data_IF_746910334805
#
_entry.id   IF_746910334805
#
_cell.length_a   1.000
_cell.length_b   1.000
_cell.length_c   1.000
_cell.angle_alpha   90.00
_cell.angle_beta   90.00
_cell.angle_gamma   90.00
#
_symmetry.space_group_name_H-M   'P 1'
#
loop_
_entity.id
_entity.type
_entity.pdbx_description
1 polymer ?
#
# COMPACT_ATOMS: atom_id res chain seq x y z
N UNK A 1 4.93 -21.51 23.64
CA UNK A 1 4.47 -21.62 22.48
C UNK A 1 2.80 -21.54 22.48
N UNK A 2 2.72 -20.32 22.29
CA UNK A 2 1.30 -20.59 21.76
C UNK A 2 0.72 -20.93 20.73
N UNK A 3 -0.25 -21.79 20.86
CA UNK A 3 -1.15 -22.80 19.83
C UNK A 3 -1.73 -21.93 18.92
N UNK A 4 -1.30 -22.30 17.57
CA UNK A 4 -2.12 -21.68 16.46
C UNK A 4 -3.32 -21.74 16.76
N UNK A 5 -4.10 -20.32 15.93
CA UNK A 5 -5.96 -20.66 16.36
C UNK A 5 -5.74 -22.02 15.04
N UNK A 6 -7.11 -22.23 14.91
CA UNK A 6 -7.84 -22.72 14.29
C UNK A 6 -7.62 -22.51 12.80
N UNK A 7 -7.58 -23.39 11.81
CA UNK A 7 -7.63 -22.83 10.17
C UNK A 7 -8.43 -21.54 10.38
N UNK A 8 -9.34 -21.61 10.74
CA UNK A 8 -10.70 -20.60 9.70
C UNK A 8 -10.33 -19.36 11.10
N UNK A 9 -9.50 -19.18 12.03
CA UNK A 9 -9.27 -18.05 12.93
C UNK A 9 -8.18 -17.74 12.78
N UNK A 10 -8.36 -15.99 12.99
CA UNK A 10 -6.92 -15.06 13.22
C UNK A 10 -7.10 -14.63 14.53
N UNK A 11 -5.53 -14.49 15.50
CA UNK A 11 -5.66 -13.51 16.19
C UNK A 11 -5.47 -11.96 15.69
N UNK A 12 -6.29 -11.25 15.84
CA UNK A 12 -6.29 -10.02 15.55
C UNK A 12 -5.62 -8.89 16.94
N UNK A 13 -4.75 -8.23 16.60
CA UNK A 13 -4.17 -7.17 18.13
C UNK A 13 -5.42 -6.39 18.48
N UNK A 14 -6.13 -6.02 19.52
CA UNK A 14 -6.87 -5.09 20.01
C UNK A 14 -6.23 -3.66 19.79
N UNK A 15 -6.80 -2.79 19.48
CA UNK A 15 -6.51 -1.47 19.49
C UNK A 15 -6.15 -1.01 21.13
N UNK A 16 -4.72 -1.07 21.43
CA UNK A 16 -3.91 -0.30 22.54
C UNK A 16 -4.68 -0.76 23.66
N UNK A 17 -3.90 -1.66 24.39
CA UNK A 17 -3.62 -1.80 25.90
C UNK A 17 -1.92 -2.02 26.36
N UNK A 18 -1.24 -1.35 26.00
CA UNK A 18 0.21 -1.86 26.10
C UNK A 18 0.77 -2.88 27.36
N UNK A 19 -0.38 -2.47 28.40
CA UNK A 19 0.14 -3.94 29.93
C UNK A 19 -0.87 -4.80 29.57
N UNK A 20 -2.03 -5.02 28.70
CA UNK A 20 -2.50 -6.30 28.93
C UNK A 20 -1.59 -7.37 27.61
N UNK A 21 -1.56 -8.22 28.55
CA UNK A 21 -0.88 -9.67 28.38
C UNK A 21 -2.01 -10.70 27.59
N UNK A 22 -2.92 -9.87 28.07
CA UNK A 22 -4.48 -11.23 27.53
C UNK A 22 -4.17 -10.79 26.03
N UNK A 23 -5.04 -11.95 25.95
CA UNK A 23 -5.03 -12.78 24.33
C UNK A 23 -5.64 -12.26 23.14
N UNK A 24 -5.00 -11.59 22.09
CA UNK A 24 -5.30 -11.53 20.97
C UNK A 24 -6.41 -12.03 20.31
N UNK A 25 -7.48 -11.19 20.29
CA UNK A 25 -9.03 -11.19 19.96
C UNK A 25 -9.34 -12.81 18.78
N UNK A 26 -9.67 -13.32 18.72
CA UNK A 26 -9.53 -14.69 18.04
C UNK A 26 -11.00 -13.80 16.89
N UNK A 27 -10.89 -13.75 15.91
CA UNK A 27 -11.64 -13.28 14.70
C UNK A 27 -11.61 -14.68 13.94
N UNK A 28 -12.77 -15.05 13.20
CA UNK A 28 -12.66 -15.80 11.71
C UNK A 28 -11.72 -15.09 10.80
N UNK A 29 -11.42 -15.92 9.89
CA UNK A 29 -11.49 -16.10 8.50
C UNK A 29 -12.21 -16.67 7.87
N UNK A 30 -12.98 -15.68 6.66
CA UNK A 30 -13.94 -16.35 5.64
C UNK A 30 -13.20 -16.27 4.59
N UNK A 31 -12.93 -17.26 3.95
CA UNK A 31 -13.20 -17.18 2.33
C UNK A 31 -14.17 -16.83 1.59
N UNK A 32 -14.21 -16.08 1.03
CA UNK A 32 -15.35 -15.16 -0.12
C UNK A 32 -15.90 -15.59 -1.01
N UNK A 33 -16.41 -16.31 -1.87
CA UNK A 33 -16.08 -16.77 -3.26
C UNK A 33 -17.47 -16.18 -4.43
N UNK A 34 -18.63 -15.47 -3.02
CA UNK A 34 -19.88 -14.93 -3.22
C UNK A 34 -19.84 -13.51 -3.15
N UNK A 35 -20.57 -12.31 -3.60
CA UNK A 35 -20.69 -11.30 -3.03
C UNK A 35 -21.65 -11.10 -1.94
N UNK A 36 -22.46 -11.96 -1.72
CA UNK A 36 -23.51 -11.94 -0.63
C UNK A 36 -22.52 -12.46 0.74
N UNK A 37 -21.34 -13.41 0.67
CA UNK A 37 -20.39 -13.25 1.63
C UNK A 37 -19.84 -11.79 2.43
N UNK A 38 -19.73 -10.93 1.21
CA UNK A 38 -18.63 -10.13 1.74
C UNK A 38 -19.29 -9.13 2.86
N UNK A 39 -18.45 -8.18 3.59
CA UNK A 39 -19.09 -7.27 5.11
C UNK A 39 -20.31 -6.25 4.32
N UNK A 40 -21.03 -6.05 5.18
CA UNK A 40 -22.68 -5.39 4.74
C UNK A 40 -22.02 -4.07 4.20
N UNK A 41 -21.33 -3.75 5.30
CA UNK A 41 -20.98 -2.10 5.27
C UNK A 41 -19.72 -1.92 4.06
N UNK A 42 -19.16 -3.02 3.59
CA UNK A 42 -18.32 -3.13 2.14
C UNK A 42 -19.00 -3.07 0.91
N UNK A 43 -20.21 -3.92 0.34
CA UNK A 43 -21.17 -3.53 -0.56
C UNK A 43 -21.77 -2.10 -0.20
N UNK A 44 -22.19 -1.97 0.77
CA UNK A 44 -23.13 -0.83 0.57
C UNK A 44 -22.26 0.04 1.64
N UNK A 45 -21.38 0.79 1.66
CA UNK A 45 -20.65 1.91 2.15
C UNK A 45 -21.60 2.54 2.80
N UNK A 46 -21.39 2.79 4.75
CA UNK A 46 -21.99 4.20 5.11
C UNK A 46 -21.83 5.75 4.48
N UNK A 47 -22.62 6.05 4.72
CA UNK A 47 -22.37 7.78 4.17
C UNK A 47 -22.33 8.82 5.49
N UNK A 48 -22.71 8.45 6.29
CA UNK A 48 -22.53 9.04 7.69
C UNK A 48 -21.51 8.42 8.64
N UNK A 49 -20.67 8.01 8.54
CA UNK A 49 -19.61 7.59 9.31
C UNK A 49 -18.13 7.18 8.38
N UNK A 50 -17.38 7.21 8.78
CA UNK A 50 -15.90 6.52 8.54
C UNK A 50 -15.79 5.12 9.02
N UNK A 51 -15.68 4.26 8.14
CA UNK A 51 -15.65 2.90 7.82
C UNK A 51 -13.50 2.33 8.29
N UNK A 52 -12.72 1.81 8.59
CA UNK A 52 -11.47 1.83 8.32
C UNK A 52 -11.36 0.19 8.32
N UNK A 53 -10.55 -0.58 7.30
CA UNK A 53 -10.33 -1.95 7.16
C UNK A 53 -8.82 -2.03 7.01
N UNK A 54 -7.91 -3.01 6.89
CA UNK A 54 -7.21 -3.31 6.66
C UNK A 54 -6.86 -4.20 5.20
N UNK A 55 -5.88 -3.44 4.14
CA UNK A 55 -6.13 -4.04 2.79
C UNK A 55 -4.69 -4.76 2.37
N UNK A 56 -4.98 -5.53 1.75
CA UNK A 56 -3.62 -6.35 0.72
C UNK A 56 -4.12 -7.04 -0.49
N UNK A 57 -3.67 -7.15 -1.28
CA UNK A 57 -4.32 -7.55 -2.91
C UNK A 57 -2.93 -9.48 -2.97
N UNK A 58 -3.18 -9.93 -3.21
CA UNK A 58 -1.99 -11.19 -4.01
C UNK A 58 -2.09 -12.17 -4.94
N UNK A 59 -1.22 -12.73 -5.81
CA UNK A 59 -1.20 -12.36 -7.22
C UNK A 59 -0.14 -13.05 -7.89
N UNK A 60 -0.64 -13.81 -9.32
CA UNK A 60 1.35 -13.60 -9.84
C UNK A 60 1.35 -12.54 -10.46
N UNK A 61 2.53 -11.99 -10.12
CA UNK A 61 3.34 -10.90 -10.75
C UNK A 61 2.32 -9.92 -10.49
N UNK A 62 1.87 -9.53 -9.52
CA UNK A 62 0.71 -8.74 -9.32
C UNK A 62 0.97 -7.05 -9.55
N UNK A 63 0.32 -6.91 -11.04
CA UNK A 63 0.87 -5.68 -11.50
C UNK A 63 -0.77 -5.55 -12.54
N UNK A 64 -0.04 -4.37 -14.01
CA UNK A 64 -1.42 -4.46 -14.97
C UNK A 64 -0.98 -5.22 -15.88
N UNK A 65 -0.30 -6.48 -15.76
CA UNK A 65 -0.26 -7.30 -16.96
C UNK A 65 -0.21 -9.06 -15.96
N UNK A 66 0.05 -9.00 -14.92
CA UNK A 66 -0.40 -10.11 -14.02
C UNK A 66 -1.92 -10.44 -14.06
N UNK A 67 -1.99 -11.47 -12.78
CA UNK A 67 -3.45 -11.59 -12.50
C UNK A 67 -3.70 -12.04 -10.65
N UNK A 68 -4.55 -10.70 -9.94
CA UNK A 68 -5.17 -10.46 -8.67
C UNK A 68 -5.92 -11.87 -8.50
N UNK A 69 -5.09 -12.94 -7.53
CA UNK A 69 -5.41 -14.16 -7.27
C UNK A 69 -6.68 -14.08 -5.92
N UNK A 70 -6.09 -12.70 -5.08
CA UNK A 70 -6.72 -12.84 -3.78
C UNK A 70 -6.56 -11.70 -3.33
N UNK A 71 -7.88 -10.85 -2.44
CA UNK A 71 -7.82 -9.72 -1.81
C UNK A 71 -8.23 -10.12 -0.37
N UNK A 72 -7.61 -9.49 0.31
CA UNK A 72 -7.41 -9.00 2.19
C UNK A 72 -8.00 -8.39 2.60
N UNK A 73 -9.43 -8.55 3.29
CA UNK A 73 -9.60 -7.82 4.47
C UNK A 73 -9.66 -7.70 5.72
N UNK A 74 -8.85 -7.02 6.46
CA UNK A 74 -9.31 -7.31 8.04
C UNK A 74 -10.24 -5.96 8.39
N UNK A 75 -11.27 -6.62 8.95
CA UNK A 75 -12.34 -5.94 9.77
C UNK A 75 -12.09 -5.94 11.72
N UNK A 76 -12.61 -5.29 12.63
CA UNK A 76 -12.58 -5.47 13.81
C UNK A 76 -13.00 -6.82 14.21
N UNK A 77 -13.60 -7.28 13.34
CA UNK A 77 -14.51 -8.72 13.89
C UNK A 77 -14.12 -10.24 12.70
N UNK A 78 -13.22 -9.59 11.73
CA UNK A 78 -13.15 -10.92 11.00
C UNK A 78 -12.19 -10.51 10.00
N UNK A 79 -11.18 -11.18 9.65
CA UNK A 79 -10.58 -11.35 8.36
C UNK A 79 -10.85 -11.88 6.74
N UNK A 80 -11.80 -11.58 5.82
CA UNK A 80 -12.38 -11.87 4.91
C UNK A 80 -10.77 -12.01 3.55
N UNK A 81 -10.76 -12.80 3.40
CA UNK A 81 -10.07 -13.50 1.93
C UNK A 81 -10.79 -13.74 0.76
N UNK A 82 -10.96 -12.82 -0.22
CA UNK A 82 -11.95 -12.74 -1.23
C UNK A 82 -11.14 -13.28 -2.42
N UNK A 83 -12.05 -13.96 -2.70
CA UNK A 83 -11.11 -15.46 -3.95
C UNK A 83 -11.43 -14.74 -5.48
N UNK A 84 -10.96 -14.12 -5.69
CA UNK A 84 -10.58 -13.36 -6.95
C UNK A 84 -11.02 -14.98 -8.24
N UNK A 85 -9.86 -15.88 -8.33
CA UNK A 85 -10.09 -17.01 -8.94
C UNK A 85 -11.35 -18.05 -9.15
N UNK A 86 -11.69 -18.23 -7.67
CA UNK A 86 -13.23 -19.06 -8.08
C UNK A 86 -14.66 -18.18 -7.42
N UNK A 87 -14.10 -16.72 -7.69
CA UNK A 87 -15.46 -15.80 -7.47
C UNK A 87 -15.63 -14.91 -8.55
N UNK A 88 -14.20 -14.93 -9.18
CA UNK A 88 -14.19 -13.99 -10.58
C UNK A 88 -14.41 -12.80 -10.55
N UNK A 89 -14.82 -12.36 -11.82
CA UNK A 89 -14.54 -10.81 -11.70
C UNK A 89 -15.73 -10.10 -11.33
N UNK A 90 -16.96 -10.95 -11.33
CA UNK A 90 -18.38 -10.20 -10.65
C UNK A 90 -17.79 -10.04 -9.29
N UNK A 91 -17.42 -10.85 -8.05
CA UNK A 91 -16.86 -11.09 -6.80
C UNK A 91 -15.99 -9.64 -6.52
N UNK A 92 -15.19 -9.29 -7.66
CA UNK A 92 -14.25 -8.30 -7.71
C UNK A 92 -15.03 -6.63 -7.68
N UNK A 93 -15.95 -6.86 -8.77
CA UNK A 93 -16.95 -5.59 -9.59
C UNK A 93 -17.71 -5.66 -7.76
N UNK A 94 -18.63 -6.58 -7.41
CA UNK A 94 -18.96 -6.01 -5.82
C UNK A 94 -17.80 -5.45 -5.16
N UNK A 95 -17.03 -5.42 -4.96
CA UNK A 95 -15.52 -4.85 -4.00
C UNK A 95 -15.80 -3.03 -4.47
N UNK A 96 -15.83 -2.88 -5.63
CA UNK A 96 -15.44 -1.77 -6.39
C UNK A 96 -16.41 -0.36 -5.41
N UNK A 97 -17.36 -0.42 -4.95
CA UNK A 97 -17.66 0.76 -3.93
C UNK A 97 -17.31 1.07 -3.11
N UNK A 98 -17.05 0.24 -2.24
CA UNK A 98 -16.00 0.70 -1.14
C UNK A 98 -14.17 0.65 -1.61
N UNK A 99 -13.77 -0.13 -2.21
CA UNK A 99 -12.41 -0.07 -3.08
C UNK A 99 -12.58 1.71 -3.22
N UNK A 100 -13.34 2.25 -3.99
CA UNK A 100 -13.51 3.81 -4.73
C UNK A 100 -14.26 4.53 -3.22
N UNK A 101 -14.58 4.00 -2.43
CA UNK A 101 -15.15 5.04 -1.32
C UNK A 101 -14.38 6.17 -0.75
N UNK A 102 -15.05 7.47 -0.89
CA UNK A 102 -14.20 7.56 0.36
C UNK A 102 -14.43 8.37 2.09
N UNK A 103 -15.62 6.74 2.07
CA UNK A 103 -15.74 6.99 3.84
C UNK A 103 -15.12 5.67 4.19
N UNK A 104 -14.54 4.93 3.37
CA UNK A 104 -14.32 4.07 3.80
C UNK A 104 -12.52 3.81 3.65
N UNK A 105 -12.15 3.74 4.77
CA UNK A 105 -10.42 4.14 4.86
C UNK A 105 -10.06 2.98 4.66
N UNK A 106 -8.71 2.35 3.48
CA UNK A 106 -8.20 1.25 3.17
C UNK A 106 -6.59 1.65 3.83
N UNK A 107 -6.52 0.94 4.62
CA UNK A 107 -5.23 0.71 5.60
C UNK A 107 -4.32 -0.11 4.95
N UNK A 108 -3.02 0.02 4.05
CA UNK A 108 -1.92 -0.44 3.23
C UNK A 108 -1.06 -0.59 3.41
N UNK A 109 -0.38 -1.46 3.48
CA UNK A 109 1.48 -1.11 2.96
C UNK A 109 1.92 -1.27 2.31
N UNK A 110 2.37 -0.28 1.30
CA UNK A 110 2.91 0.45 -0.15
C UNK A 110 1.94 -0.19 -1.29
N UNK A 111 0.96 0.74 -1.59
CA UNK A 111 0.14 0.29 -2.37
C UNK A 111 0.10 0.69 -3.37
N UNK A 112 0.96 1.19 -3.97
CA UNK A 112 1.35 0.76 -5.45
C UNK A 112 0.83 0.04 -6.14
N UNK A 113 1.49 -1.21 -6.00
CA UNK A 113 0.86 -2.47 -7.02
C UNK A 113 -0.43 -2.88 -6.55
N UNK A 114 -0.98 -2.71 -5.60
CA UNK A 114 -2.48 -3.12 -5.53
C UNK A 114 -3.46 -2.38 -6.16
N UNK A 115 -2.75 -0.97 -6.20
CA UNK A 115 -3.94 0.28 -7.09
C UNK A 115 -3.64 -0.10 -8.23
N UNK A 116 -2.51 -0.86 -8.73
CA UNK A 116 -2.28 -0.99 -10.81
C UNK A 116 -2.82 -2.06 -10.88
N UNK A 117 -3.17 -3.17 -9.67
CA UNK A 117 -3.54 -4.30 -10.35
C UNK A 117 -5.08 -4.15 -10.79
N UNK A 118 -5.67 -3.72 -9.50
CA UNK A 118 -7.03 -3.16 -9.69
C UNK A 118 -7.45 -2.30 -10.81
N UNK A 119 -6.77 -1.26 -10.89
CA UNK A 119 -7.25 -0.41 -12.30
C UNK A 119 -6.95 -1.20 -13.26
N UNK A 120 -5.80 -1.66 -13.41
CA UNK A 120 -5.90 -2.64 -15.17
C UNK A 120 -6.44 -3.50 -15.23
N UNK A 121 -6.90 -4.16 -14.26
CA UNK A 121 -7.66 -5.84 -14.39
C UNK A 121 -8.88 -5.26 -14.23
N UNK A 122 -9.63 -4.44 -13.46
CA UNK A 122 -10.93 -4.71 -13.10
C UNK A 122 -11.25 -3.12 -13.51
N UNK A 123 -10.61 -2.04 -13.76
CA UNK A 123 -11.31 -0.65 -13.74
C UNK A 123 -11.21 -0.17 -12.67
N UNK A 124 -11.09 -0.20 -11.24
CA UNK A 124 -11.16 0.12 -9.86
C UNK A 124 -9.85 0.94 -9.90
N UNK A 125 -10.45 2.38 -9.08
CA UNK A 125 -9.55 3.37 -8.78
C UNK A 125 -9.56 3.18 -7.13
N UNK A 126 -8.16 2.79 -6.65
CA UNK A 126 -8.12 3.21 -5.00
C UNK A 126 -8.16 4.27 -4.16
N UNK A 127 -8.94 4.43 -3.63
CA UNK A 127 -9.37 5.70 -3.51
C UNK A 127 -9.20 5.89 -0.84
N UNK A 128 -9.01 6.94 -0.83
CA UNK A 128 -8.98 7.43 0.67
C UNK A 128 -8.33 5.87 1.39
N UNK A 129 -6.51 5.96 1.36
CA UNK A 129 -5.88 5.23 1.54
C UNK A 129 -4.73 6.31 2.38
N UNK A 130 -5.05 4.57 3.38
CA UNK A 130 -4.19 4.95 4.64
C UNK A 130 -2.56 4.32 4.36
N UNK A 131 -1.67 4.73 3.78
CA UNK A 131 -0.78 4.08 3.15
C UNK A 131 0.45 3.84 5.05
N UNK A 132 0.63 2.59 5.38
CA UNK A 132 1.48 3.20 6.09
C UNK A 132 2.97 2.76 6.55
N UNK A 133 3.31 2.57 5.40
CA UNK A 133 4.78 2.95 5.01
C UNK A 133 4.88 4.59 5.07
N UNK A 134 4.20 5.34 4.11
CA UNK A 134 4.25 6.53 4.38
C UNK A 134 4.18 7.00 5.60
N UNK A 135 3.11 6.72 6.18
CA UNK A 135 3.07 6.80 7.40
C UNK A 135 3.86 7.38 8.91
N UNK A 136 4.69 6.04 8.27
CA UNK A 136 6.44 6.00 9.30
C UNK A 136 6.84 7.20 8.83
N UNK A 137 7.05 6.81 7.66
CA UNK A 137 8.54 7.81 7.18
C UNK A 137 7.87 9.38 7.67
N UNK A 138 6.65 9.81 7.60
CA UNK A 138 6.07 10.81 8.26
C UNK A 138 6.57 11.36 9.98
N UNK A 139 5.95 9.91 10.46
CA UNK A 139 6.57 10.16 12.29
C UNK A 139 7.72 9.97 12.54
N UNK A 140 8.72 9.22 11.90
CA UNK A 140 10.10 9.53 11.88
C UNK A 140 10.65 10.85 11.62
N UNK A 141 10.18 11.80 10.64
CA UNK A 141 10.60 12.76 10.15
C UNK A 141 10.33 13.68 11.38
N UNK A 142 8.87 13.32 12.08
CA UNK A 142 8.23 14.34 13.10
C UNK A 142 9.42 14.26 14.07
N UNK A 143 10.02 12.88 14.55
CA UNK A 143 10.72 12.86 15.37
C UNK A 143 12.07 13.32 14.93
N UNK A 144 12.29 14.37 14.08
CA UNK A 144 13.94 14.66 13.66
C UNK A 144 14.85 13.59 13.01
N UNK A 145 14.04 12.33 13.01
CA UNK A 145 15.40 12.06 12.21
C UNK A 145 15.34 12.60 10.49
N UNK A 146 16.50 11.99 10.25
CA UNK A 146 16.76 12.49 8.52
C UNK A 146 16.21 12.01 7.81
N UNK A 147 14.70 12.37 6.71
CA UNK A 147 14.29 11.09 5.72
C UNK A 147 14.88 10.78 4.96
N UNK A 148 15.41 9.53 4.92
CA UNK A 148 15.80 8.08 4.60
C UNK A 148 15.25 7.61 3.36
N UNK A 149 15.31 8.43 1.70
CA UNK A 149 14.50 7.98 0.86
C UNK A 149 15.29 6.47 0.19
N UNK A 150 15.83 6.05 1.25
CA UNK A 150 16.94 4.38 0.47
C UNK A 150 16.01 3.78 1.13
N UNK A 151 15.37 3.88 2.58
CA UNK A 151 14.98 2.88 3.73
C UNK A 151 13.48 3.18 3.87
N UNK A 152 12.80 2.30 3.29
CA UNK A 152 11.55 2.04 3.09
C UNK A 152 11.52 0.75 4.20
N UNK A 153 11.02 1.03 4.78
CA UNK A 153 10.61 0.07 6.10
C UNK A 153 9.95 -1.26 5.70
N UNK A 154 9.96 -2.09 5.49
CA UNK A 154 9.24 -2.94 5.25
C UNK A 154 7.91 -3.50 6.26
N UNK A 155 6.83 -4.50 5.63
CA UNK A 155 5.67 -4.60 6.50
C UNK A 155 6.46 -5.23 8.07
N UNK A 156 7.22 -6.76 7.42
CA UNK A 156 7.88 -7.09 8.46
C UNK A 156 8.99 -6.26 9.41
N UNK A 157 9.25 -5.25 9.13
CA UNK A 157 10.38 -4.20 9.88
C UNK A 157 9.29 -3.63 10.87
N UNK A 158 7.98 -3.15 10.26
CA UNK A 158 6.85 -2.58 11.11
C UNK A 158 6.65 -3.12 12.12
N UNK A 159 6.28 -4.50 11.60
CA UNK A 159 5.81 -5.46 13.01
C UNK A 159 6.69 -5.64 13.52
N UNK A 160 8.10 -5.41 12.96
CA UNK A 160 9.09 -5.83 14.80
C UNK A 160 9.51 -4.77 15.48
N UNK A 161 8.93 -3.38 14.67
CA UNK A 161 8.85 -2.36 15.63
C UNK A 161 8.15 -1.96 16.57
N UNK A 162 9.01 -2.01 18.19
CA UNK A 162 8.16 -1.90 19.51
C UNK A 162 7.39 -0.88 19.76
N UNK A 163 7.12 0.26 18.57
CA UNK A 163 6.38 1.55 18.89
C UNK A 163 4.91 0.80 18.57
N UNK A 164 4.90 -0.33 17.61
CA UNK A 164 3.82 -0.86 17.29
C UNK A 164 3.27 -2.19 17.83
N UNK A 165 4.12 -2.84 16.98
CA UNK A 165 3.63 -4.54 17.39
C UNK A 165 4.50 -5.07 18.25
N UNK A 166 5.88 -4.86 17.90
CA UNK A 166 6.83 -5.74 18.72
C UNK A 166 7.24 -7.44 18.37
N UNK A 167 6.41 -7.46 17.58
CA UNK A 167 6.42 -8.98 16.77
C UNK A 167 7.47 -9.02 15.58
N UNK A 168 8.60 -9.87 15.99
CA UNK A 168 9.63 -10.27 15.20
C UNK A 168 8.97 -11.93 14.85
N UNK A 169 8.76 -11.30 13.51
CA UNK A 169 7.93 -12.81 12.41
C UNK A 169 9.35 -13.37 11.62
N UNK A 170 10.08 -14.33 12.30
CA UNK A 170 10.73 -14.73 11.65
C UNK A 170 10.55 -16.01 10.82
N UNK A 171 9.40 -16.61 11.13
CA UNK A 171 8.96 -18.11 10.72
C UNK A 171 8.02 -17.31 9.11
N UNK A 172 8.01 -16.15 9.00
CA UNK A 172 7.13 -15.60 7.71
C UNK A 172 8.32 -15.17 6.98
N UNK A 173 9.40 -15.13 7.15
CA UNK A 173 10.79 -15.18 6.06
C UNK A 173 10.98 -16.55 5.44
N UNK A 174 10.51 -17.23 6.47
CA UNK A 174 11.00 -18.95 5.39
C UNK A 174 9.11 -19.05 4.53
N UNK A 175 8.54 -18.91 4.85
CA UNK A 175 7.17 -18.95 4.13
C UNK A 175 7.09 -17.94 2.88
N UNK A 176 7.85 -16.95 3.18
CA UNK A 176 7.50 -16.27 2.05
C UNK A 176 8.89 -16.10 1.13
N UNK A 177 9.91 -17.04 1.65
CA UNK A 177 10.62 -18.03 0.55
C UNK A 177 10.51 -18.52 -0.07
N UNK A 178 9.56 -19.64 0.36
CA UNK A 178 8.68 -21.02 -0.45
C UNK A 178 7.71 -20.31 -1.36
N UNK A 179 6.93 -19.01 -0.81
CA UNK A 179 6.02 -18.22 -1.80
C UNK A 179 6.71 -17.57 -3.07
N UNK A 180 8.12 -17.24 -2.63
CA UNK A 180 8.88 -16.61 -3.94
C UNK A 180 9.48 -17.54 -4.99
N UNK A 181 9.65 -19.22 -4.60
CA UNK A 181 9.66 -20.17 -5.21
C UNK A 181 8.52 -20.58 -6.35
N UNK A 182 7.32 -20.57 -6.04
CA UNK A 182 6.34 -20.80 -7.05
C UNK A 182 5.08 -19.14 -7.25
N UNK A 183 5.79 -19.18 -8.08
CA UNK A 183 5.14 -18.04 -8.90
C UNK A 183 3.55 -18.15 -9.04
N UNK A 184 3.30 -19.34 -8.92
CA UNK A 184 1.83 -19.39 -9.14
C UNK A 184 1.11 -20.17 -8.06
N UNK A 185 1.30 -19.94 -6.48
CA UNK A 185 1.20 -20.42 -5.24
C UNK A 185 -0.04 -19.68 -5.48
N UNK A 186 -0.56 -18.97 -5.71
CA UNK A 186 -1.73 -17.95 -4.85
C UNK A 186 -3.06 -18.20 -6.01
N UNK A 187 -2.50 -19.10 -6.96
CA UNK A 187 -3.64 -19.28 -8.04
C UNK A 187 -4.22 -21.04 -7.75
N UNK A 188 -3.58 -21.77 -6.92
CA UNK A 188 -4.27 -23.11 -6.62
C UNK A 188 -5.43 -22.91 -5.61
N UNK A 189 -6.28 -24.14 -6.23
CA UNK A 189 -7.50 -23.66 -5.50
C UNK A 189 -7.99 -25.44 -4.78
N UNK A 190 -8.52 -25.72 -3.71
CA UNK A 190 -8.91 -24.82 -2.52
C UNK A 190 -7.86 -24.36 -1.72
N UNK A 191 -7.58 -23.06 -1.28
CA UNK A 191 -6.72 -22.35 -0.68
C UNK A 191 -6.30 -23.32 0.21
N UNK A 192 -5.07 -23.59 -0.03
CA UNK A 192 -4.31 -24.82 1.25
C UNK A 192 -3.97 -24.00 2.69
N UNK A 193 -3.89 -24.67 3.76
CA UNK A 193 -3.81 -23.78 5.08
C UNK A 193 -2.81 -23.18 5.18
N UNK A 194 -1.57 -22.91 4.87
CA UNK A 194 -0.62 -22.16 4.38
C UNK A 194 -0.92 -20.95 3.64
N UNK A 195 -1.56 -20.64 2.37
CA UNK A 195 -2.27 -19.68 1.83
C UNK A 195 -3.52 -19.00 2.98
N UNK A 196 -3.86 -19.20 3.37
CA UNK A 196 -5.13 -18.84 4.59
C UNK A 196 -4.30 -18.48 5.42
N UNK A 197 -3.27 -18.77 5.92
CA UNK A 197 -2.62 -18.32 7.11
C UNK A 197 -1.59 -17.14 6.94
N UNK A 198 -0.97 -17.04 5.79
CA UNK A 198 -0.20 -15.94 5.05
C UNK A 198 -0.63 -15.13 4.68
N UNK A 199 -2.44 -15.16 3.86
CA UNK A 199 -2.49 -13.76 3.51
C UNK A 199 -3.54 -13.24 4.81
N UNK A 200 -4.00 -14.28 5.97
CA UNK A 200 -4.29 -13.34 6.85
C UNK A 200 -3.64 -12.37 7.87
N UNK A 201 -2.27 -13.12 7.66
CA UNK A 201 -1.25 -12.68 8.47
C UNK A 201 -0.41 -10.82 7.80
N UNK A 202 -0.93 -10.64 6.61
CA UNK A 202 -0.60 -9.26 5.61
C UNK A 202 -1.72 -8.86 5.91
N UNK A 203 -2.63 -8.81 6.34
CA UNK A 203 -3.60 -7.66 6.61
C UNK A 203 -4.15 -7.20 8.38
N UNK A 204 -4.15 -8.96 9.33
CA UNK A 204 -4.68 -8.40 10.36
C UNK A 204 -4.47 -7.73 11.12
N UNK A 205 -3.30 -6.90 11.13
CA UNK A 205 -2.43 -6.14 12.38
C UNK A 205 -2.65 -4.78 11.65
N UNK A 206 -2.48 -4.47 10.50
CA UNK A 206 -3.01 -3.42 9.94
C UNK A 206 -4.13 -1.93 10.53
N UNK A 207 -4.82 -2.64 11.51
CA UNK A 207 -5.76 -1.51 11.97
C UNK A 207 -4.97 -1.20 13.05
N UNK A 208 -4.26 -2.56 14.17
CA UNK A 208 -3.66 -2.00 15.21
C UNK A 208 -2.37 -0.87 15.04
N UNK A 209 -1.80 -1.41 13.65
CA UNK A 209 -0.59 -0.61 13.30
C UNK A 209 -1.57 1.37 12.97
N UNK A 210 -2.13 1.21 12.28
CA UNK A 210 -2.89 2.41 11.73
C UNK A 210 -3.48 3.83 13.40
N UNK A 211 -4.31 2.43 14.25
CA UNK A 211 -4.31 3.47 15.53
C UNK A 211 -3.18 4.18 15.73
N UNK A 212 -2.51 3.17 16.12
CA UNK A 212 -1.11 3.58 16.82
C UNK A 212 -0.48 4.31 16.11
N UNK A 213 -0.36 4.97 15.08
CA UNK A 213 0.24 5.65 14.18
C UNK A 213 -0.76 6.74 13.84
N UNK A 214 -1.93 6.70 14.18
CA UNK A 214 -3.20 7.95 14.14
C UNK A 214 -2.82 8.62 15.48
N UNK A 215 -2.59 8.49 16.57
CA UNK A 215 -1.73 8.90 18.13
C UNK A 215 -0.79 9.34 17.83
N UNK A 216 0.36 9.15 16.47
CA UNK A 216 1.29 9.94 16.33
C UNK A 216 1.49 11.05 15.61
N UNK A 217 1.27 11.11 14.68
CA UNK A 217 0.64 11.85 13.35
C UNK A 217 0.04 13.45 13.94
N UNK A 218 0.74 14.69 13.69
CA UNK A 218 -0.21 15.67 13.23
C UNK A 218 -1.07 15.80 12.22
N UNK A 219 -1.77 16.94 12.50
CA UNK A 219 -2.44 17.70 11.40
C UNK A 219 -2.16 17.86 9.90
N UNK A 220 -0.60 18.23 9.76
CA UNK A 220 0.07 18.59 9.08
C UNK A 220 0.67 17.32 7.66
N UNK A 221 0.64 16.18 8.80
CA UNK A 221 1.73 14.91 8.59
C UNK A 221 0.61 14.12 8.62
N UNK A 222 -0.55 13.68 8.73
CA UNK A 222 -2.45 13.90 8.29
C UNK A 222 -2.68 13.89 6.89
N UNK A 223 -2.27 15.35 6.56
CA UNK A 223 -2.78 15.67 5.04
C UNK A 223 -1.74 15.13 4.14
N UNK A 224 -0.55 15.40 4.53
CA UNK A 224 0.56 14.70 3.70
C UNK A 224 0.54 13.40 3.33
N UNK A 225 -0.01 12.98 4.28
CA UNK A 225 -0.03 10.95 4.69
C UNK A 225 -0.82 10.95 3.30
N UNK A 226 -2.47 11.48 3.38
CA UNK A 226 -3.78 11.40 2.37
C UNK A 226 -3.28 11.78 1.00
N UNK A 227 -2.09 13.00 0.64
CA UNK A 227 -1.96 13.84 -0.34
C UNK A 227 -0.87 12.52 -0.86
N UNK A 228 0.05 11.72 -0.25
CA UNK A 228 0.98 11.38 -1.06
C UNK A 228 0.56 10.11 -1.25
N UNK A 229 -0.81 9.18 -0.20
CA UNK A 229 -1.28 8.14 -0.26
C UNK A 229 -1.81 8.15 -1.81
N UNK A 230 -2.94 9.47 -2.31
CA UNK A 230 -3.44 9.61 -3.18
C UNK A 230 -2.45 9.59 -4.67
N UNK A 231 -1.48 10.13 -4.22
CA UNK A 231 -0.61 9.63 -5.46
C UNK A 231 0.07 8.77 -5.56
N UNK A 232 0.61 7.63 -4.59
CA UNK A 232 0.78 6.58 -4.51
C UNK A 232 -0.03 5.27 -5.30
N UNK A 233 -1.32 5.61 -5.10
CA UNK A 233 -2.59 4.98 -5.69
C UNK A 233 -2.61 5.20 -7.51
N UNK A 234 -2.01 6.43 -8.04
CA UNK A 234 -2.06 6.89 -8.94
C UNK A 234 -0.96 6.40 -9.76
N UNK A 235 0.82 5.90 -9.09
CA UNK A 235 1.49 5.36 -9.87
C UNK A 235 1.64 4.14 -10.30
N UNK A 236 2.11 4.37 -11.19
CA UNK A 236 1.85 3.18 -12.00
C UNK A 236 0.61 3.38 -13.06
N UNK A 237 -0.44 3.94 -12.87
CA UNK A 237 -1.59 3.61 -13.29
C UNK A 237 -1.95 4.40 -14.34
N UNK A 238 -1.02 4.85 -15.32
CA UNK A 238 -0.79 5.97 -15.99
C UNK A 238 -1.81 5.20 -17.13
N UNK A 239 -2.46 6.49 -17.94
CA UNK A 239 -3.41 6.21 -18.90
C UNK A 239 -3.40 7.54 -19.78
N UNK A 240 -4.07 8.09 -21.10
CA UNK A 240 -3.82 8.88 -21.96
C UNK A 240 -4.59 10.06 -21.51
N UNK A 241 -5.23 9.99 -20.27
CA UNK A 241 -5.67 11.08 -20.17
C UNK A 241 -5.13 12.01 -18.46
N UNK A 242 -3.64 11.75 -18.30
CA UNK A 242 -3.43 12.45 -16.96
C UNK A 242 -4.46 12.80 -16.04
N UNK A 243 -4.72 11.72 -15.81
CA UNK A 243 -5.68 11.06 -13.99
C UNK A 243 -6.51 11.83 -13.85
N UNK A 244 -7.23 12.30 -15.28
CA UNK A 244 -8.41 13.53 -15.47
C UNK A 244 -9.69 12.56 -14.16
N UNK A 245 -9.60 11.21 -15.21
CA UNK A 245 -10.36 9.83 -14.34
C UNK A 245 -10.65 9.72 -12.77
N UNK A 246 -9.53 10.19 -12.28
CA UNK A 246 -9.11 9.78 -10.45
C UNK A 246 -9.33 11.03 -9.88
N UNK A 247 -10.21 10.51 -8.52
CA UNK A 247 -9.96 11.09 -7.44
C UNK A 247 -9.23 12.45 -7.43
N UNK A 248 -9.97 13.68 -7.23
CA UNK A 248 -9.31 14.78 -7.02
C UNK A 248 -8.43 14.57 -5.19
N UNK A 249 -7.50 15.49 -5.60
CA UNK A 249 -6.27 15.20 -4.68
C UNK A 249 -7.05 15.80 -3.39
N UNK A 250 -6.73 15.30 -2.12
CA UNK A 250 -7.05 15.45 -0.94
C UNK A 250 -6.99 17.44 -1.07
N UNK A 251 -7.97 17.93 -0.91
CA UNK A 251 -7.34 19.22 -0.14
C UNK A 251 -6.66 19.75 1.30
N UNK A 252 -5.83 21.00 1.12
CA UNK A 252 -5.45 21.20 2.55
C UNK A 252 -6.59 21.67 3.15
N UNK A 253 -6.68 21.24 5.17
CA UNK A 253 -7.66 21.66 5.76
C UNK A 253 -7.48 22.72 6.17
N UNK A 254 -8.96 23.56 6.20
CA UNK A 254 -9.52 25.05 6.70
C UNK A 254 -8.64 25.30 7.96
N UNK A 255 -8.27 24.38 8.75
CA UNK A 255 -8.09 24.72 10.15
C UNK A 255 -6.44 24.74 9.89
N UNK A 256 -5.71 23.83 9.33
CA UNK A 256 -4.30 23.85 9.33
C UNK A 256 -3.60 25.26 7.90
N UNK A 257 -4.95 25.66 6.93
CA UNK A 257 -4.88 26.78 6.36
C UNK A 257 -4.82 27.95 7.40
N UNK A 258 -5.70 28.02 8.41
CA UNK A 258 -5.91 29.54 9.31
C UNK A 258 -4.56 29.29 10.37
N UNK A 259 -4.12 28.43 10.40
CA UNK A 259 -2.74 28.20 11.29
C UNK A 259 -1.51 29.07 10.58
N UNK A 260 -1.21 29.79 9.26
CA UNK A 260 -0.64 30.29 7.70
C UNK A 260 0.00 29.38 7.72
N UNK A 261 0.01 28.02 7.64
CA UNK A 261 0.56 26.90 6.92
C UNK A 261 0.45 27.20 5.58
N UNK A 262 1.86 27.33 4.66
CA UNK A 262 1.81 27.49 3.32
C UNK A 262 2.30 25.82 2.61
N UNK A 263 1.52 24.54 2.19
CA UNK A 263 2.48 23.40 2.00
C UNK A 263 3.00 24.18 0.77
N UNK A 264 4.64 23.47 0.26
CA UNK A 264 5.03 22.99 -0.72
C UNK A 264 3.93 22.25 -1.60
N UNK A 265 3.54 22.27 -2.96
CA UNK A 265 2.61 21.70 -3.74
C UNK A 265 3.63 20.71 -4.25
N UNK A 266 2.32 19.49 -4.09
CA UNK A 266 3.30 17.89 -4.39
C UNK A 266 2.47 17.07 -5.60
N UNK A 267 3.63 16.69 -6.31
CA UNK A 267 3.21 16.15 -7.77
C UNK A 267 3.33 14.61 -7.98
N UNK A 268 2.91 13.98 -8.79
CA UNK A 268 3.17 12.93 -9.40
C UNK A 268 3.94 13.22 -10.84
N UNK A 269 5.38 13.12 -11.34
CA UNK A 269 5.29 13.17 -12.54
C UNK A 269 6.13 12.16 -13.08
N UNK A 270 5.91 11.45 -14.52
CA UNK A 270 6.46 10.86 -15.21
C UNK A 270 7.24 11.15 -16.47
N UNK A 271 8.24 10.75 -16.08
CA UNK A 271 9.57 10.77 -17.56
C UNK A 271 9.63 9.44 -18.42
N UNK A 272 9.47 9.48 -19.48
CA UNK A 272 9.44 8.23 -20.64
C UNK A 272 10.90 8.66 -20.68
N UNK A 273 12.02 7.31 -20.60
CA UNK A 273 13.01 6.62 -20.74
C UNK A 273 13.09 6.13 -22.19
N UNK A 274 13.88 6.94 -22.59
CA UNK A 274 14.31 5.73 -24.29
C UNK A 274 14.94 4.78 -24.41
N UNK A 275 14.63 3.20 -25.09
CA UNK A 275 14.77 2.55 -24.86
C UNK A 275 16.63 2.27 -24.76
N UNK A 276 17.07 1.23 -24.05
CA UNK A 276 18.41 1.21 -23.94
C UNK A 276 18.99 2.13 -22.66
N UNK A 277 18.26 3.60 -22.16
CA UNK A 277 18.67 4.54 -21.48
C UNK A 277 18.42 4.21 -19.95
N UNK A 278 17.40 3.05 -19.45
CA UNK A 278 17.37 2.84 -18.53
C UNK A 278 18.07 2.23 -17.07
N UNK A 279 19.16 1.64 -17.59
CA UNK A 279 20.24 1.28 -17.20
C UNK A 279 21.48 2.61 -16.98
N UNK A 280 21.32 3.63 -17.53
CA UNK A 280 21.77 5.14 -17.38
C UNK A 280 21.16 5.71 -16.40
N UNK A 281 19.84 5.30 -15.87
CA UNK A 281 19.49 6.41 -14.86
C UNK A 281 19.29 5.42 -13.62
N UNK A 282 19.49 4.18 -14.06
CA UNK A 282 19.61 3.46 -12.09
C UNK A 282 21.10 3.48 -11.96
N UNK A 283 21.61 3.41 -13.22
CA UNK A 283 23.32 2.47 -12.83
C UNK A 283 23.24 1.54 -12.08
N UNK A 284 24.60 1.08 -11.94
CA UNK A 284 25.29 -0.22 -11.55
C UNK A 284 24.94 -0.20 -10.49
N UNK A 285 23.83 -1.12 -9.76
CA UNK A 285 23.35 -1.69 -8.52
C UNK A 285 22.52 -0.97 -7.81
N UNK A 286 21.99 0.26 -8.94
CA UNK A 286 20.75 1.56 -8.49
C UNK A 286 21.68 2.49 -7.75
N UNK A 287 22.99 2.68 -8.26
CA UNK A 287 23.96 3.51 -7.22
C UNK A 287 23.46 5.09 -8.18
N UNK A 288 23.46 4.94 -9.20
CA UNK A 288 22.99 6.42 -9.64
C UNK A 288 21.83 6.87 -9.14
N UNK A 289 20.52 6.07 -9.75
CA UNK A 289 18.97 6.36 -9.14
C UNK A 289 19.07 6.72 -7.76
N UNK A 290 19.32 5.71 -6.45
CA UNK A 290 20.20 6.72 -5.17
C UNK A 290 21.10 7.67 -5.11
N UNK A 291 21.73 8.20 -5.73
CA UNK A 291 21.90 9.74 -6.03
C UNK A 291 21.34 10.39 -6.20
N UNK A 292 20.50 10.31 -7.16
CA UNK A 292 19.55 11.16 -7.64
C UNK A 292 18.41 11.63 -6.54
N UNK A 293 18.37 10.39 -5.63
CA UNK A 293 16.92 10.42 -4.68
C UNK A 293 17.75 11.59 -3.49
N UNK A 294 19.13 10.83 -3.07
CA UNK A 294 19.34 11.86 -2.02
C UNK A 294 19.72 13.20 -2.20
N UNK A 295 20.13 13.57 -3.66
CA UNK A 295 20.12 15.60 -4.17
C UNK A 295 19.36 15.70 -4.09
N UNK A 296 18.26 14.75 -4.68
CA UNK A 296 16.60 15.48 -4.83
C UNK A 296 16.13 15.81 -3.61
N UNK A 297 15.46 15.06 -2.65
CA UNK A 297 14.95 14.75 -1.75
C UNK A 297 13.25 14.53 -2.63
N UNK A 298 13.61 14.09 -3.58
CA UNK A 298 11.88 13.51 -4.29
C UNK A 298 12.26 12.04 -4.31
N UNK A 299 10.91 11.10 -3.95
CA UNK A 299 10.78 9.99 -4.66
C UNK A 299 10.57 9.33 -6.37
N UNK A 300 11.84 8.63 -6.05
CA UNK A 300 12.24 7.99 -7.83
C UNK A 300 11.81 6.88 -7.55
N UNK A 301 10.86 6.34 -8.81
CA UNK A 301 10.58 5.06 -8.78
C UNK A 301 10.25 4.55 -9.70
N UNK A 302 10.95 2.95 -10.03
CA UNK A 302 10.89 2.68 -11.73
C UNK A 302 10.09 1.75 -11.80
N UNK A 303 9.74 1.37 -12.81
CA UNK A 303 8.81 0.11 -12.99
C UNK A 303 9.10 -1.58 -12.68
N UNK A 304 10.37 -1.52 -13.02
CA UNK A 304 10.98 -2.57 -12.86
C UNK A 304 10.61 -3.76 -13.97
N UNK A 305 11.03 -4.90 -13.35
CA UNK A 305 10.20 -5.84 -14.13
C UNK A 305 8.69 -6.19 -14.19
N UNK A 306 8.06 -5.80 -13.58
CA UNK A 306 6.57 -5.59 -13.53
C UNK A 306 5.61 -4.56 -14.12
N UNK A 307 6.23 -3.74 -14.07
CA UNK A 307 5.82 -1.98 -14.39
C UNK A 307 6.61 -1.91 -15.69
N UNK A 308 6.00 -0.42 -15.88
CA UNK A 308 6.59 0.52 -17.81
C UNK A 308 8.01 -0.01 -17.23
N UNK A 309 8.51 -0.63 -18.69
CA UNK A 309 9.58 -1.19 -17.99
C UNK A 309 10.81 0.49 -18.84
N UNK A 310 10.07 1.52 -19.35
CA UNK A 310 10.24 3.00 -20.51
C UNK A 310 10.07 4.23 -19.15
N UNK A 311 9.35 3.87 -17.86
CA UNK A 311 9.03 5.07 -17.53
C UNK A 311 9.82 5.46 -16.23
N UNK A 312 9.94 6.70 -15.36
CA UNK A 312 10.07 6.52 -14.35
C UNK A 312 9.22 7.59 -13.63
N UNK A 313 8.73 7.43 -12.44
CA UNK A 313 8.06 8.14 -11.41
C UNK A 313 8.56 8.76 -10.36
N UNK A 314 8.05 10.28 -10.27
CA UNK A 314 9.24 11.18 -9.43
C UNK A 314 7.82 11.58 -8.37
N UNK A 315 7.70 11.56 -7.56
CA UNK A 315 6.43 12.03 -6.40
C UNK A 315 7.47 12.86 -5.79
N UNK A 316 6.73 14.43 -5.01
CA UNK A 316 7.67 15.50 -3.88
C UNK A 316 7.36 16.30 -4.34
N UNK A 317 7.65 17.44 -3.93
CA UNK A 317 7.32 18.53 -4.04
C UNK A 317 7.75 19.32 -5.58
N UNK A 318 6.87 20.31 -5.98
CA UNK A 318 7.23 20.49 -7.26
C UNK A 318 9.07 20.98 -7.60
N UNK A 319 9.33 21.58 -6.80
CA UNK A 319 11.28 22.01 -6.83
C UNK A 319 12.14 20.86 -7.06
N UNK A 320 11.78 19.54 -5.89
CA UNK A 320 12.21 18.89 -5.65
C UNK A 320 12.23 17.91 -7.53
N UNK A 321 10.69 17.60 -7.47
CA UNK A 321 10.51 17.01 -8.73
C UNK A 321 11.13 17.26 -9.83
N UNK A 322 10.62 18.77 -10.19
CA UNK A 322 11.62 19.76 -11.15
C UNK A 322 13.65 19.26 -11.26
N UNK A 323 13.93 19.25 -10.39
CA UNK A 323 15.02 19.16 -9.90
C UNK A 323 15.81 17.51 -10.70
N UNK A 324 15.22 16.64 -10.12
CA UNK A 324 15.01 15.11 -10.21
C UNK A 324 15.00 14.93 -11.92
N UNK A 325 13.98 15.39 -12.17
CA UNK A 325 14.01 15.42 -13.90
C UNK A 325 14.76 15.77 -14.69
N UNK A 326 15.56 16.95 -14.47
CA UNK A 326 16.70 17.22 -14.95
C UNK A 326 17.63 16.94 -15.11
N UNK A 327 18.10 16.22 -14.00
CA UNK A 327 19.20 15.27 -13.55
C UNK A 327 19.10 14.08 -14.27
N UNK A 328 18.02 12.98 -14.21
CA UNK A 328 17.59 12.24 -15.06
C UNK A 328 17.76 12.34 -16.55
N UNK A 329 17.27 13.59 -17.17
CA UNK A 329 17.16 13.54 -18.35
C UNK A 329 19.23 13.75 -19.14
N UNK A 330 19.20 14.77 -17.92
CA UNK A 330 20.61 14.58 -18.51
C UNK A 330 21.65 13.44 -18.52
N UNK A 331 21.36 12.20 -17.62
CA UNK A 331 21.71 11.16 -17.65
C UNK A 331 21.39 10.09 -19.09
N UNK A 332 20.12 10.80 -19.46
CA UNK A 332 19.78 10.00 -20.99
C UNK A 332 20.36 10.36 -22.00
N UNK A 333 21.12 11.44 -22.12
CA UNK A 333 21.84 12.19 -23.24
C UNK A 333 22.76 11.35 -23.70
N UNK A 334 23.21 11.26 -25.37
CA UNK A 334 24.19 10.26 -25.33
C UNK A 334 25.40 11.98 -25.20
N UNK A 335 26.46 11.16 -24.47
CA UNK A 335 28.04 12.28 -24.48
C UNK A 335 28.68 11.97 -25.42
#
# INVERSE_FOLDING_TARGET
>A
MASDPPLNLAKVPLPIDPDSKSEFPVVPIRIVTHASQLPPEFIDPPVDRQVVIGFDCEGIDLCRHGALCVMQLALPNAVYLVDAIEGGELLIQACKPALESTNIMKVIHDCKRDSEALHFQYGIKLNNVFDSQIAYSLIEEEEGRKPSLNDHISFVGLLADPRYCGISYLEKEEVRVLLRQDPEFWTYRPMSEMMIRAAADDVRFLLSIYHSMMERLNKKSLWHLALRSSLYCRCFCINDNDYADWPSLPPLPDDIVAEGYVPEEEILSILNVPPGKMGRVIGRKGASIQSVKESCHAEIITGGAKGPPDKVFIIGPVKQVRKAEAIIRGRMLDL
#
